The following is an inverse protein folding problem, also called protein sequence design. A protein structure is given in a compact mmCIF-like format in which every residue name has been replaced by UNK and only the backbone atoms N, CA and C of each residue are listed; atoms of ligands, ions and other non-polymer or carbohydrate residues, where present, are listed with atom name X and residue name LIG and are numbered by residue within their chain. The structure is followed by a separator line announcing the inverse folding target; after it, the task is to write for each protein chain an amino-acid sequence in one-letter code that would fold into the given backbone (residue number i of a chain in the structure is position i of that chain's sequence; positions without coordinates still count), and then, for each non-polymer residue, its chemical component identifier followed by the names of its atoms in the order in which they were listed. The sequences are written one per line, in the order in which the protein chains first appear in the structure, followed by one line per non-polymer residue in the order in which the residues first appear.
data_IF_450940838074
#
_entry.id   IF_450940838074
#
_cell.length_a   1.000
_cell.length_b   1.000
_cell.length_c   1.000
_cell.angle_alpha   90.00
_cell.angle_beta   90.00
_cell.angle_gamma   90.00
#
_symmetry.space_group_name_H-M   'P 1'
#
loop_
_entity.id
_entity.type
_entity.pdbx_description
1 polymer ?
#
# COMPACT_ATOMS: atom_id res chain seq x y z
N UNK A 1 -21.28 -7.31 -12.60
CA UNK A 1 -20.09 -5.88 -12.72
C UNK A 1 -18.90 -6.28 -12.26
N UNK A 2 -18.03 -6.31 -14.21
CA UNK A 2 -16.49 -6.75 -12.92
C UNK A 2 -15.58 -6.40 -11.60
N UNK A 3 -16.25 -4.97 -11.17
CA UNK A 3 -15.90 -4.65 -9.79
C UNK A 3 -16.50 -5.37 -8.66
N UNK A 4 -17.46 -6.08 -8.55
CA UNK A 4 -18.82 -6.62 -7.47
C UNK A 4 -17.72 -7.31 -6.73
N UNK A 5 -16.98 -8.31 -7.48
CA UNK A 5 -16.25 -9.27 -6.27
C UNK A 5 -15.23 -8.47 -5.04
N UNK A 6 -14.66 -7.54 -5.56
CA UNK A 6 -13.47 -6.52 -5.09
C UNK A 6 -14.13 -5.71 -4.25
N UNK A 7 -15.38 -4.84 -3.98
CA UNK A 7 -15.86 -4.29 -3.49
C UNK A 7 -16.25 -4.49 -2.02
N UNK A 8 -15.78 -6.02 -1.38
CA UNK A 8 -15.20 -6.83 -0.39
C UNK A 8 -14.28 -6.04 0.70
N UNK A 9 -13.53 -5.90 -0.34
CA UNK A 9 -12.37 -5.38 -0.10
C UNK A 9 -12.44 -3.57 0.97
N UNK A 10 -11.59 -3.85 1.97
CA UNK A 10 -12.19 -2.63 3.33
C UNK A 10 -11.26 -1.78 2.44
N UNK A 11 -12.46 -0.29 2.32
CA UNK A 11 -11.07 0.58 1.59
C UNK A 11 -11.99 1.05 0.11
N UNK A 12 -12.01 -0.08 -0.32
CA UNK A 12 -12.46 -0.16 -1.80
C UNK A 12 -14.08 0.06 -1.90
N UNK A 13 -13.95 1.30 -1.99
CA UNK A 13 -15.95 1.95 -2.69
C UNK A 13 -15.81 2.47 -3.51
N UNK A 14 -17.06 3.25 -3.94
CA UNK A 14 -17.00 3.27 -5.23
C UNK A 14 -16.71 4.49 -5.70
N UNK A 15 -15.64 5.34 -5.09
CA UNK A 15 -14.85 6.23 -5.58
C UNK A 15 -13.83 5.80 -6.10
N UNK A 16 -12.69 5.03 -5.28
CA UNK A 16 -12.41 4.27 -5.89
C UNK A 16 -12.05 3.73 -6.76
N UNK A 17 -13.32 2.76 -7.42
CA UNK A 17 -13.85 2.23 -8.14
C UNK A 17 -13.38 3.33 -9.65
N UNK A 18 -13.83 4.82 -9.53
CA UNK A 18 -14.13 5.29 -10.59
C UNK A 18 -13.20 5.76 -10.49
N UNK A 19 -12.21 6.16 -9.93
CA UNK A 19 -10.50 6.60 -9.53
C UNK A 19 -9.82 5.34 -10.07
N UNK A 20 -10.22 4.13 -10.43
CA UNK A 20 -9.33 3.34 -10.91
C UNK A 20 -9.52 2.88 -12.53
N UNK A 21 -11.17 3.10 -12.44
CA UNK A 21 -11.14 3.58 -14.14
C UNK A 21 -10.56 4.70 -14.85
N UNK A 22 -10.63 5.63 -14.37
CA UNK A 22 -10.41 6.43 -14.74
C UNK A 22 -9.12 6.58 -15.14
N UNK A 23 -8.12 6.12 -14.16
CA UNK A 23 -6.39 5.41 -14.39
C UNK A 23 -6.31 4.68 -15.95
N UNK A 24 -7.10 3.71 -15.72
CA UNK A 24 -7.28 2.79 -16.74
C UNK A 24 -7.85 3.27 -18.24
N UNK A 25 -8.74 4.17 -18.18
CA UNK A 25 -8.69 5.14 -19.23
C UNK A 25 -8.02 6.49 -19.79
N UNK A 26 -7.33 6.72 -18.72
CA UNK A 26 -5.66 7.55 -19.48
C UNK A 26 -4.81 6.49 -19.64
N UNK A 27 -4.46 5.48 -19.13
CA UNK A 27 -3.70 3.82 -19.71
C UNK A 27 -3.98 3.66 -21.13
N UNK A 28 -5.36 3.56 -21.44
CA UNK A 28 -5.80 3.18 -22.98
C UNK A 28 -5.55 4.12 -23.65
N UNK A 29 -5.94 5.77 -23.08
CA UNK A 29 -5.74 6.61 -24.06
C UNK A 29 -4.22 6.78 -24.42
N UNK A 30 -3.20 6.53 -23.70
CA UNK A 30 -2.38 6.74 -23.83
C UNK A 30 -1.77 5.45 -25.22
N UNK A 31 -2.93 4.43 -24.96
CA UNK A 31 -2.05 3.44 -26.08
C UNK A 31 -2.99 3.52 -27.34
N UNK A 32 -3.89 4.44 -27.22
CA UNK A 32 -4.60 4.58 -28.80
C UNK A 32 -4.04 3.97 -29.90
N UNK A 33 -3.00 4.54 -30.80
CA UNK A 33 -2.26 4.19 -31.76
C UNK A 33 -1.77 2.78 -32.27
N UNK A 34 -2.33 1.56 -31.30
CA UNK A 34 -1.55 0.12 -31.20
C UNK A 34 -2.88 -0.98 -31.37
N UNK A 35 -2.99 -1.85 -31.62
CA UNK A 35 -3.92 -3.22 -31.72
C UNK A 35 -3.66 -3.91 -30.14
N UNK A 36 -4.47 -3.45 -29.28
CA UNK A 36 -4.55 -4.01 -27.87
C UNK A 36 -5.44 -5.25 -27.52
N UNK A 37 -5.23 -6.39 -27.42
CA UNK A 37 -5.42 -7.25 -26.95
C UNK A 37 -6.35 -7.62 -25.26
N UNK A 38 -7.94 -7.68 -25.22
CA UNK A 38 -8.18 -7.85 -24.09
C UNK A 38 -7.19 -8.19 -23.01
N UNK A 39 -6.27 -8.71 -23.16
CA UNK A 39 -5.17 -9.50 -22.09
C UNK A 39 -4.83 -7.89 -20.99
N UNK A 40 -4.29 -7.10 -22.49
CA UNK A 40 -3.89 -5.92 -22.09
C UNK A 40 -4.45 -5.12 -21.39
N UNK A 41 -6.34 -4.76 -21.57
CA UNK A 41 -6.86 -4.21 -21.24
C UNK A 41 -7.20 -5.00 -19.73
N UNK A 42 -7.05 -6.16 -19.07
CA UNK A 42 -7.31 -7.10 -18.33
C UNK A 42 -5.91 -6.82 -17.04
N UNK A 43 -4.54 -6.88 -18.04
CA UNK A 43 -3.50 -6.38 -17.19
C UNK A 43 -3.34 -5.14 -16.24
N UNK A 44 -3.65 -4.18 -17.25
CA UNK A 44 -3.99 -2.91 -16.90
C UNK A 44 -5.22 -2.53 -15.78
N UNK A 45 -6.23 -2.63 -15.94
CA UNK A 45 -6.88 -3.13 -14.54
C UNK A 45 -6.41 -3.55 -13.60
N UNK A 46 -6.60 -4.87 -13.71
CA UNK A 46 -5.85 -5.50 -12.40
C UNK A 46 -4.83 -4.98 -11.97
N UNK A 47 -3.88 -3.87 -12.74
CA UNK A 47 -2.80 -3.74 -12.30
C UNK A 47 -2.98 -2.56 -11.65
N UNK A 48 -4.04 -1.44 -12.19
CA UNK A 48 -4.08 -0.15 -11.05
C UNK A 48 -5.57 -0.90 -9.78
N UNK A 49 -6.41 -1.44 -10.15
CA UNK A 49 -6.75 -2.25 -8.99
C UNK A 49 -5.75 -2.73 -8.13
N UNK A 50 -4.63 -3.52 -7.81
CA UNK A 50 -4.18 -4.04 -6.73
C UNK A 50 -3.24 -3.07 -6.38
N UNK A 51 -2.13 -1.54 -7.17
CA UNK A 51 -1.79 -0.28 -6.73
C UNK A 51 -2.51 0.04 -5.73
N UNK A 52 -3.98 0.47 -6.21
CA UNK A 52 -4.88 1.09 -5.19
C UNK A 52 -5.33 0.55 -4.05
N UNK A 53 -5.12 -0.92 -4.48
CA UNK A 53 -5.80 -1.92 -2.81
C UNK A 53 -4.58 -1.70 -1.89
N UNK A 54 -2.87 -2.06 -2.35
CA UNK A 54 -1.56 -1.55 -1.36
C UNK A 54 -1.90 -0.10 -1.06
N UNK A 55 -2.40 0.40 -1.84
CA UNK A 55 -1.40 2.31 -1.62
C UNK A 55 -2.55 2.82 -0.51
N UNK A 56 -4.23 2.45 -0.30
CA UNK A 56 -4.93 2.33 0.74
C UNK A 56 -4.73 1.77 2.28
N UNK A 57 -4.42 0.76 1.77
CA UNK A 57 -3.91 -0.23 3.00
C UNK A 57 -2.32 0.02 3.63
N UNK A 58 -1.39 0.77 2.67
CA UNK A 58 -0.10 1.09 2.99
C UNK A 58 -0.11 2.46 3.83
N UNK A 59 -0.99 3.50 3.49
CA UNK A 59 -1.14 4.78 4.14
C UNK A 59 -1.93 4.52 5.45
N UNK A 60 -2.61 3.70 6.18
CA UNK A 60 -3.08 3.06 7.28
C UNK A 60 -2.07 2.96 8.34
N UNK A 61 -0.67 2.49 7.62
CA UNK A 61 0.23 1.47 8.41
C UNK A 61 1.29 2.73 8.42
N UNK A 62 1.62 3.99 7.08
CA UNK A 62 2.32 4.77 7.43
C UNK A 62 1.88 5.30 8.26
N UNK A 63 0.45 6.29 8.85
CA UNK A 63 0.11 6.77 10.11
C UNK A 63 0.44 6.03 11.45
N UNK A 64 0.30 5.01 11.20
CA UNK A 64 0.57 4.16 12.76
C UNK A 64 2.15 4.08 13.29
N UNK A 65 3.25 3.72 11.49
CA UNK A 65 4.61 4.00 11.83
C UNK A 65 4.97 5.66 12.37
N UNK A 66 4.45 6.56 11.83
CA UNK A 66 4.46 8.14 12.15
C UNK A 66 4.11 8.62 13.75
N UNK A 67 3.07 7.56 14.32
CA UNK A 67 2.18 7.82 15.68
C UNK A 67 3.77 7.23 16.42
N UNK A 68 4.21 5.81 16.03
CA UNK A 68 5.16 5.30 17.30
C UNK A 68 6.79 5.79 16.84
N UNK A 69 7.11 6.86 16.58
CA UNK A 69 8.05 7.25 16.02
C UNK A 69 7.87 8.38 17.17
N UNK A 70 6.58 9.60 16.70
CA UNK A 70 6.30 10.36 17.67
C UNK A 70 6.32 10.23 19.13
N UNK A 71 5.62 8.91 19.27
CA UNK A 71 5.64 7.95 21.11
C UNK A 71 7.10 7.94 21.87
N UNK A 72 7.95 7.34 20.39
CA UNK A 72 9.52 6.85 20.92
C UNK A 72 10.57 8.08 21.37
N UNK A 73 10.09 9.13 20.44
CA UNK A 73 11.04 10.22 20.68
C UNK A 73 11.06 11.32 20.63
N UNK A 74 10.73 12.68 21.19
CA UNK A 74 10.07 14.09 20.73
C UNK A 74 10.92 14.77 20.35
N UNK A 75 12.27 14.43 20.16
CA UNK A 75 13.26 15.12 19.27
C UNK A 75 13.29 15.33 18.14
N UNK A 76 12.69 13.96 17.45
CA UNK A 76 12.11 13.99 15.70
C UNK A 76 11.76 14.98 14.90
N UNK A 77 11.41 15.50 14.22
CA UNK A 77 10.32 16.39 13.50
C UNK A 77 9.81 15.41 12.53
N UNK A 78 8.20 15.79 12.26
CA UNK A 78 8.17 15.28 11.09
C UNK A 78 8.65 14.97 9.71
N UNK A 79 9.35 16.44 9.56
CA UNK A 79 9.83 16.67 8.11
C UNK A 79 11.19 15.99 8.17
N UNK A 80 12.10 15.48 9.37
CA UNK A 80 13.20 13.85 9.30
C UNK A 80 12.59 13.42 9.30
N UNK A 81 11.48 12.65 9.73
CA UNK A 81 11.12 11.35 9.28
C UNK A 81 10.74 11.46 7.98
N UNK A 82 9.60 12.39 7.54
CA UNK A 82 9.58 12.19 6.07
C UNK A 82 10.75 11.93 5.48
N UNK A 83 11.70 12.62 5.36
CA UNK A 83 12.98 12.46 4.69
C UNK A 83 13.36 11.39 4.72
N UNK A 84 13.72 10.64 5.52
CA UNK A 84 14.41 9.26 6.01
C UNK A 84 13.30 8.01 5.38
N UNK A 85 12.56 8.69 5.17
CA UNK A 85 10.85 7.92 4.86
C UNK A 85 10.85 7.54 3.21
N UNK A 86 11.45 9.06 2.73
CA UNK A 86 11.69 8.79 1.00
C UNK A 86 13.10 8.49 1.02
N UNK A 87 14.03 8.85 1.70
CA UNK A 87 15.28 8.32 1.40
C UNK A 87 14.94 6.40 1.49
N UNK A 88 14.43 5.95 2.23
CA UNK A 88 14.20 4.38 2.38
C UNK A 88 13.42 3.96 1.03
N UNK A 89 12.49 4.56 0.54
CA UNK A 89 11.73 4.53 -0.45
C UNK A 89 12.27 3.90 -1.98
N UNK A 90 13.20 5.38 -1.90
CA UNK A 90 14.35 5.76 -3.04
C UNK A 90 15.56 4.28 -3.28
N UNK A 91 15.78 3.91 -2.05
CA UNK A 91 16.44 3.12 -1.92
C UNK A 91 15.91 1.36 -1.76
N UNK A 92 15.12 1.51 -2.24
CA UNK A 92 14.12 0.38 -1.95
C UNK A 92 14.07 -0.89 -0.72
N UNK A 93 14.37 -0.22 0.46
CA UNK A 93 14.28 -0.87 1.73
C UNK A 93 13.60 -1.50 1.56
N UNK A 94 14.62 -2.93 1.85
CA UNK A 94 13.74 -4.37 1.98
C UNK A 94 12.46 -4.07 2.95
N UNK A 95 12.52 -3.60 4.29
CA UNK A 95 11.46 -3.77 5.14
C UNK A 95 10.08 -3.01 4.81
N UNK A 96 10.58 -1.70 4.32
CA UNK A 96 9.75 -0.99 3.20
C UNK A 96 8.73 -1.79 2.33
N UNK A 97 9.00 -2.62 1.56
CA UNK A 97 8.96 -3.54 0.18
C UNK A 97 8.24 -4.73 1.20
N UNK A 98 8.64 -5.29 1.76
CA UNK A 98 8.23 -6.24 2.69
C UNK A 98 6.55 -5.51 3.57
N UNK A 99 6.89 -4.91 4.07
CA UNK A 99 5.67 -4.20 4.86
C UNK A 99 4.29 -4.01 3.78
N UNK A 100 4.70 -3.09 3.00
CA UNK A 100 3.69 -3.00 1.36
C UNK A 100 3.25 -4.08 1.15
N UNK A 101 4.10 -5.15 0.97
CA UNK A 101 2.96 -6.56 0.26
C UNK A 101 2.24 -7.28 1.67
N UNK A 102 2.72 -7.17 2.97
CA UNK A 102 2.12 -7.69 4.03
C UNK A 102 0.64 -6.88 4.31
N UNK A 103 0.49 -5.28 4.33
CA UNK A 103 -0.20 -4.46 4.21
C UNK A 103 -1.13 -5.12 3.44
N UNK A 104 -1.02 -5.00 1.51
CA UNK A 104 -1.76 -5.91 0.81
C UNK A 104 -2.88 -6.87 1.05
N UNK A 105 -1.67 -8.61 1.54
CA UNK A 105 -2.14 -9.30 2.17
C UNK A 105 -3.24 -9.49 3.22
N UNK A 106 -2.91 -8.61 4.39
CA UNK A 106 -4.05 -8.43 5.70
C UNK A 106 -4.74 -7.81 5.16
N UNK A 107 -5.19 -6.85 4.07
CA UNK A 107 -6.18 -6.33 3.77
C UNK A 107 -6.87 -7.83 3.16
N UNK A 108 -6.54 -7.89 1.86
CA UNK A 108 -7.16 -9.48 1.61
C UNK A 108 -7.35 -10.43 2.41
N UNK A 109 -6.96 -10.54 3.22
CA UNK A 109 -7.39 -11.47 4.51
C UNK A 109 -8.38 -11.55 5.40
N UNK A 110 -8.35 -10.08 6.03
CA UNK A 110 -9.39 -9.64 6.66
C UNK A 110 -10.83 -9.65 5.61
N UNK A 111 -10.36 -9.37 4.67
CA UNK A 111 -11.96 -8.72 3.45
C UNK A 111 -12.49 -10.08 3.11
N UNK A 112 -11.54 -10.94 3.03
CA UNK A 112 -12.10 -12.85 2.65
C UNK A 112 -12.31 -13.52 3.81
N UNK A 113 -12.17 -13.18 4.77
CA UNK A 113 -12.51 -13.98 6.05
C UNK A 113 -11.31 -15.08 6.32
N UNK A 114 -9.84 -15.09 5.91
CA UNK A 114 -9.29 -15.74 6.39
C UNK A 114 -8.14 -15.65 7.25
N UNK A 115 -8.86 -15.63 8.18
CA UNK A 115 -8.50 -15.55 9.99
C UNK A 115 -7.14 -15.76 10.14
N UNK A 116 -6.45 -17.19 9.82
CA UNK A 116 -5.78 -17.11 10.26
C UNK A 116 -4.55 -16.35 9.67
N UNK A 117 -5.02 -16.07 8.09
CA UNK A 117 -3.66 -15.25 7.48
C UNK A 117 -3.93 -13.80 7.86
N UNK A 118 -4.71 -13.49 8.51
CA UNK A 118 -4.97 -11.90 8.44
C UNK A 118 -4.10 -11.46 10.08
N UNK A 119 -4.46 -12.26 10.64
CA UNK A 119 -3.26 -12.73 12.35
C UNK A 119 -2.23 -13.00 12.35
N UNK A 120 -1.27 -13.69 11.29
CA UNK A 120 -0.18 -13.60 10.74
C UNK A 120 0.65 -12.10 10.35
N UNK A 121 -0.83 -12.03 9.47
CA UNK A 121 0.01 -10.63 9.00
C UNK A 121 0.07 -9.76 10.18
N UNK A 122 -1.41 -9.44 10.41
CA UNK A 122 -1.40 -7.67 11.78
C UNK A 122 0.32 -8.25 12.50
N UNK A 123 0.88 -9.37 12.98
CA UNK A 123 2.25 -9.72 13.53
C UNK A 123 3.48 -9.08 13.12
N UNK A 124 3.05 -9.58 11.38
CA UNK A 124 4.01 -9.61 10.94
C UNK A 124 4.43 -7.78 10.16
N UNK A 125 3.40 -7.32 10.15
CA UNK A 125 3.37 -5.64 10.61
C UNK A 125 4.01 -4.93 11.20
N UNK A 126 3.33 -5.94 12.37
CA UNK A 126 3.98 -4.74 14.20
C UNK A 126 5.16 -5.21 13.64
N UNK A 127 5.84 -6.09 13.69
CA UNK A 127 7.19 -6.50 13.39
C UNK A 127 7.92 -5.68 12.55
N UNK A 128 7.77 -5.75 11.24
CA UNK A 128 8.40 -4.38 10.02
C UNK A 128 8.45 -3.14 10.38
N UNK A 129 7.07 -2.32 11.38
CA UNK A 129 7.09 -1.23 11.61
C UNK A 129 7.67 -0.68 12.60
N UNK A 130 7.98 -1.73 13.32
CA UNK A 130 8.80 -1.86 14.92
C UNK A 130 10.46 -1.63 14.24
N UNK A 131 11.27 -2.45 13.03
CA UNK A 131 12.40 -2.16 12.57
C UNK A 131 12.41 -1.05 11.75
N UNK A 132 11.43 -0.52 11.41
CA UNK A 132 11.71 0.89 10.49
C UNK A 132 11.60 1.82 11.34
N UNK A 133 10.74 1.58 12.63
CA UNK A 133 11.14 3.20 13.57
C UNK A 133 12.40 3.44 13.99
N UNK A 134 12.77 1.58 14.41
CA UNK A 134 14.53 1.70 15.19
C UNK A 134 15.47 2.28 13.85
N UNK A 135 14.95 2.27 12.48
CA UNK A 135 16.08 2.24 11.52
C UNK A 135 16.02 4.12 11.41
N UNK A 136 14.55 4.46 11.63
CA UNK A 136 14.48 6.19 11.63
C UNK A 136 15.39 6.90 12.93
N UNK A 137 15.48 6.09 13.84
CA UNK A 137 15.53 6.61 14.98
C UNK A 137 17.28 6.64 15.42
N UNK A 138 17.50 5.37 14.73
CA UNK A 138 18.97 5.77 14.41
C UNK A 138 19.91 6.36 13.75
N UNK A 139 18.81 6.75 12.92
CA UNK A 139 19.56 7.58 11.52
C UNK A 139 19.67 9.17 12.01
N UNK A 140 18.73 9.34 12.72
CA UNK A 140 18.45 10.52 12.83
C UNK A 140 18.77 11.10 14.69
N UNK A 141 18.78 10.47 15.32
CA UNK A 141 19.85 10.27 16.17
C UNK A 141 21.50 10.36 16.59
#
# INVERSE_FOLDING_TARGET
MFFSPFTQIKGLDENSIREINQEVQIKLTALKDTDFDIVIIYILLLSSLISKIRDIHFNHVLDEFLRRIEETSEKITREQIQHELESLFMKNNSNISILYNISYLDALAESFNFKKVARICKIQKSKYINKLVALIILSVE
#
